data_IF_141489254789
#
_entry.id   IF_141489254789
#
_cell.length_a   1.000
_cell.length_b   1.000
_cell.length_c   1.000
_cell.angle_alpha   90.00
_cell.angle_beta   90.00
_cell.angle_gamma   90.00
#
_symmetry.space_group_name_H-M   'P 1'
#
loop_
_entity.id
_entity.type
_entity.pdbx_description
1 polymer ?
#
# COMPACT_ATOMS: atom_id res chain seq x y z
N UNK A 1 -26.04 -8.69 -15.61
CA UNK A 1 -25.33 -7.36 -15.60
C UNK A 1 -25.21 -6.58 -14.10
N UNK A 2 -26.79 -6.80 -13.15
CA UNK A 2 -26.74 -5.80 -12.47
C UNK A 2 -25.67 -6.62 -11.26
N UNK A 3 -25.54 -8.32 -10.83
CA UNK A 3 -25.08 -8.43 -10.19
C UNK A 3 -23.33 -8.52 -10.68
N UNK A 4 -23.16 -7.70 -11.46
CA UNK A 4 -21.29 -7.74 -11.84
C UNK A 4 -21.37 -6.41 -10.88
N UNK A 5 -21.84 -5.10 -11.18
CA UNK A 5 -22.07 -3.68 -10.54
C UNK A 5 -22.29 -3.88 -9.19
N UNK A 6 -22.17 -4.37 -8.56
CA UNK A 6 -22.45 -4.81 -7.19
C UNK A 6 -21.03 -5.11 -6.75
N UNK A 7 -20.66 -5.68 -7.46
CA UNK A 7 -19.29 -6.14 -6.58
C UNK A 7 -18.13 -5.62 -6.60
N UNK A 8 -17.74 -5.34 -4.81
CA UNK A 8 -16.86 -4.07 -4.39
C UNK A 8 -15.61 -3.74 -5.33
N UNK A 9 -15.12 -4.80 -6.00
CA UNK A 9 -13.94 -4.59 -6.76
C UNK A 9 -14.04 -4.04 -8.01
N UNK A 10 -15.37 -3.76 -8.77
CA UNK A 10 -15.84 -3.04 -9.90
C UNK A 10 -15.13 -2.06 -10.11
N UNK A 11 -15.46 -1.29 -9.02
CA UNK A 11 -14.92 0.38 -9.04
C UNK A 11 -13.74 0.61 -8.74
N UNK A 12 -12.57 -0.24 -8.03
CA UNK A 12 -11.26 0.21 -7.99
C UNK A 12 -10.40 -0.15 -9.34
N UNK A 13 -11.33 -1.34 -10.11
CA UNK A 13 -10.58 -2.20 -11.15
C UNK A 13 -11.15 -0.72 -12.26
N UNK A 14 -12.18 -0.21 -12.42
CA UNK A 14 -12.53 0.14 -13.58
C UNK A 14 -11.84 1.95 -13.56
N UNK A 15 -11.56 2.22 -12.13
CA UNK A 15 -10.53 3.33 -11.53
C UNK A 15 -9.45 3.41 -12.33
N UNK A 16 -8.52 2.09 -12.32
CA UNK A 16 -7.26 1.29 -12.71
C UNK A 16 -7.10 1.60 -14.54
N UNK A 17 -8.39 1.11 -14.88
CA UNK A 17 -8.81 0.84 -16.21
C UNK A 17 -8.69 2.11 -16.85
N UNK A 18 -9.62 3.31 -16.18
CA UNK A 18 -9.47 4.47 -16.82
C UNK A 18 -8.51 5.16 -16.58
N UNK A 19 -7.56 5.20 -15.52
CA UNK A 19 -6.39 6.17 -15.72
C UNK A 19 -5.43 5.11 -16.63
N UNK A 20 -5.14 4.06 -16.82
CA UNK A 20 -4.50 3.30 -18.06
C UNK A 20 -4.75 3.87 -19.19
N UNK A 21 -6.03 3.85 -19.45
CA UNK A 21 -6.53 4.68 -20.45
C UNK A 21 -6.48 5.41 -21.02
N UNK A 22 -6.19 6.53 -20.08
CA UNK A 22 -6.18 8.12 -20.27
C UNK A 22 -4.08 8.36 -20.34
N UNK A 23 -3.24 7.46 -19.56
CA UNK A 23 -1.85 7.23 -20.13
C UNK A 23 -1.95 6.70 -21.24
N UNK A 24 -2.62 6.09 -21.72
CA UNK A 24 -2.41 5.35 -23.23
C UNK A 24 -2.95 6.29 -24.23
N UNK A 25 -3.68 7.34 -23.93
CA UNK A 25 -4.07 8.20 -24.77
C UNK A 25 -3.44 9.60 -24.91
N UNK A 26 -2.57 9.92 -24.08
CA UNK A 26 -1.75 10.80 -23.75
C UNK A 26 -0.40 10.58 -24.15
N UNK A 27 -0.31 9.51 -24.05
CA UNK A 27 1.88 9.02 -24.80
C UNK A 27 1.38 7.57 -24.90
N UNK A 28 1.08 7.43 -26.10
CA UNK A 28 1.13 6.05 -27.63
C UNK A 28 2.16 5.02 -26.35
N UNK A 29 3.21 5.29 -26.14
CA UNK A 29 4.02 4.44 -25.88
C UNK A 29 4.16 3.60 -24.41
N UNK A 30 2.68 4.43 -23.33
CA UNK A 30 2.36 3.31 -22.09
C UNK A 30 2.52 2.38 -21.88
N UNK A 31 1.92 1.98 -23.09
CA UNK A 31 1.42 -0.13 -22.96
C UNK A 31 3.08 -0.05 -23.91
N UNK A 32 3.39 0.03 -24.21
CA UNK A 32 4.72 -0.50 -24.99
C UNK A 32 6.06 -1.18 -23.92
N UNK A 33 5.78 -2.77 -24.29
CA UNK A 33 6.74 -3.72 -23.27
C UNK A 33 8.40 -3.92 -24.24
N UNK A 34 9.20 -3.78 -23.87
CA UNK A 34 10.74 -3.96 -24.59
C UNK A 34 11.25 -4.84 -24.16
N UNK A 35 11.61 -5.97 -25.01
CA UNK A 35 12.60 -7.05 -24.44
C UNK A 35 14.02 -6.55 -24.15
N UNK A 36 14.92 -5.92 -23.58
CA UNK A 36 16.35 -6.02 -23.63
C UNK A 36 17.31 -7.02 -22.98
N UNK A 37 17.96 -7.75 -23.18
CA UNK A 37 18.82 -8.74 -22.28
C UNK A 37 17.90 -9.48 -21.70
N UNK A 38 16.69 -10.00 -21.97
CA UNK A 38 15.87 -10.80 -21.56
C UNK A 38 15.07 -10.86 -20.57
N UNK A 39 15.24 -9.36 -20.26
CA UNK A 39 14.66 -8.73 -19.56
C UNK A 39 13.31 -7.11 -20.01
N UNK A 40 11.95 -6.98 -19.18
CA UNK A 40 11.08 -6.15 -19.67
C UNK A 40 11.42 -4.93 -18.91
N UNK A 41 11.18 -3.93 -20.29
CA UNK A 41 11.37 -2.97 -19.87
C UNK A 41 10.14 -2.08 -20.72
N UNK A 42 9.76 -0.58 -19.63
CA UNK A 42 8.44 -0.20 -20.09
C UNK A 42 7.63 -0.03 -19.04
N UNK A 43 6.81 1.63 -18.98
CA UNK A 43 6.05 2.31 -17.98
C UNK A 43 5.11 0.89 -17.59
N UNK A 44 4.72 0.13 -17.85
CA UNK A 44 4.11 -0.53 -17.20
C UNK A 44 4.97 -2.08 -16.15
N UNK A 45 6.38 -1.94 -16.52
CA UNK A 45 7.13 -2.72 -15.86
C UNK A 45 7.16 -1.80 -14.65
N UNK A 46 8.06 -0.40 -14.93
CA UNK A 46 8.03 0.48 -14.19
C UNK A 46 7.07 0.74 -12.78
N UNK A 47 6.05 0.78 -12.95
CA UNK A 47 4.64 0.80 -11.98
C UNK A 47 4.64 -0.98 -11.28
N UNK A 48 5.11 -1.93 -11.90
CA UNK A 48 5.25 -3.47 -11.41
C UNK A 48 6.57 -2.78 -10.13
N UNK A 49 7.64 -2.32 -10.53
CA UNK A 49 9.08 -1.97 -9.70
C UNK A 49 8.69 -1.28 -8.43
N UNK A 50 7.90 -0.34 -8.68
CA UNK A 50 7.50 1.15 -7.99
C UNK A 50 6.42 1.05 -7.12
N UNK A 51 5.66 -0.27 -7.64
CA UNK A 51 4.21 -0.46 -6.63
C UNK A 51 5.26 -1.53 -5.30
N UNK A 52 6.11 -2.11 -5.34
CA UNK A 52 6.67 -3.42 -4.64
C UNK A 52 6.54 -2.49 -3.41
N UNK A 53 7.06 -1.44 -2.60
CA UNK A 53 7.54 -0.91 -1.29
C UNK A 53 6.16 -0.55 -0.92
N UNK A 54 4.84 0.40 -1.43
CA UNK A 54 3.88 0.24 -1.22
C UNK A 54 2.99 -1.03 -1.16
N UNK A 55 2.90 -1.82 -2.14
CA UNK A 55 2.25 -3.53 -1.59
C UNK A 55 3.06 -3.94 -0.71
N UNK A 56 4.07 -3.98 -0.01
CA UNK A 56 4.24 -4.59 0.91
C UNK A 56 3.84 -3.84 2.39
N UNK A 57 3.78 -2.12 2.09
CA UNK A 57 3.01 -1.58 3.31
C UNK A 57 1.70 -1.80 3.52
N UNK A 58 1.18 -1.70 1.96
CA UNK A 58 -0.49 -2.03 2.52
C UNK A 58 -0.78 -3.72 2.66
N UNK A 59 -0.32 -4.26 2.44
CA UNK A 59 -0.08 -5.90 3.11
C UNK A 59 -0.85 -5.65 4.27
N UNK A 60 0.47 -5.12 5.58
CA UNK A 60 1.06 -4.76 6.59
C UNK A 60 -0.16 -4.16 6.90
N UNK A 61 -0.81 -2.99 6.42
CA UNK A 61 -1.68 -2.22 6.79
C UNK A 61 -3.28 -2.54 6.65
N UNK A 62 -3.20 -3.39 5.82
CA UNK A 62 -4.52 -4.24 5.64
C UNK A 62 -4.57 -5.33 6.63
N UNK A 63 -3.63 -5.75 7.18
CA UNK A 63 -4.26 -6.58 8.41
C UNK A 63 -4.76 -5.61 9.83
N UNK A 64 -4.06 -4.95 9.99
CA UNK A 64 -4.13 -3.83 11.11
C UNK A 64 -5.18 -3.70 10.79
N UNK A 65 -5.32 -2.53 9.84
CA UNK A 65 -7.23 -2.32 9.42
C UNK A 65 -8.48 -3.17 9.61
N UNK A 66 -7.90 -4.03 9.40
CA UNK A 66 -9.19 -5.46 9.75
C UNK A 66 -9.32 -5.81 10.83
N UNK A 67 -8.42 -5.59 12.08
CA UNK A 67 -8.48 -5.45 13.52
C UNK A 67 -8.89 -4.10 14.14
N UNK A 68 -9.37 -3.17 13.42
CA UNK A 68 -9.30 -1.75 13.99
C UNK A 68 -8.49 -1.17 13.99
N UNK A 69 -7.31 -1.19 13.84
CA UNK A 69 -5.87 -0.59 13.83
C UNK A 69 -5.24 0.41 12.97
N UNK A 70 -5.02 1.34 13.47
CA UNK A 70 -4.20 2.47 11.90
C UNK A 70 -2.60 2.42 12.63
N UNK A 71 -1.46 2.06 11.36
CA UNK A 71 0.22 1.64 11.95
C UNK A 71 0.73 2.79 10.68
N UNK A 72 0.43 3.98 11.54
CA UNK A 72 1.38 5.54 11.15
C UNK A 72 2.83 5.08 11.33
N UNK A 73 3.44 4.20 11.77
CA UNK A 73 4.97 3.88 12.06
C UNK A 73 5.15 3.50 10.89
N UNK A 74 4.36 3.02 10.20
CA UNK A 74 5.05 2.16 8.43
C UNK A 74 6.32 2.92 8.01
N UNK A 75 5.97 4.63 7.96
CA UNK A 75 7.24 4.65 6.79
C UNK A 75 8.48 5.31 7.33
N UNK A 76 8.40 5.37 8.93
CA UNK A 76 9.62 5.22 9.67
C UNK A 76 10.20 4.39 10.21
N UNK A 77 9.61 2.92 10.10
CA UNK A 77 10.19 2.06 10.14
C UNK A 77 10.95 1.49 8.98
N UNK A 78 10.38 1.54 7.33
CA UNK A 78 11.10 1.97 6.39
C UNK A 78 12.43 2.64 6.66
N UNK A 79 12.09 3.88 6.87
CA UNK A 79 13.37 4.47 7.19
C UNK A 79 15.06 4.06 8.09
N UNK A 80 14.31 3.53 8.99
CA UNK A 80 14.88 2.28 10.03
C UNK A 80 15.63 1.43 9.43
N UNK A 81 14.88 0.95 8.77
CA UNK A 81 15.36 -0.76 8.06
C UNK A 81 16.39 -0.24 7.05
N UNK A 82 15.93 0.99 6.18
CA UNK A 82 16.58 1.85 4.99
C UNK A 82 18.71 2.03 5.82
N UNK A 83 18.14 2.91 6.56
CA UNK A 83 19.28 3.33 7.52
C UNK A 83 20.50 1.67 8.20
N UNK A 84 19.41 1.16 8.60
CA UNK A 84 20.17 0.25 9.06
C UNK A 84 20.86 -0.72 8.17
N UNK A 85 20.50 -1.14 7.40
CA UNK A 85 20.89 -2.08 5.88
C UNK A 85 22.05 -1.07 5.54
N UNK A 86 22.33 0.25 4.76
CA UNK A 86 22.91 1.04 4.07
C UNK A 86 24.56 1.15 5.47
N UNK A 87 24.19 1.68 6.21
CA UNK A 87 24.85 1.64 7.95
C UNK A 87 25.95 0.63 7.59
N UNK A 88 25.52 -0.52 7.87
CA UNK A 88 26.16 -2.09 7.77
C UNK A 88 26.59 -2.14 6.58
N UNK A 89 26.43 -1.68 5.23
CA UNK A 89 27.26 -2.40 4.18
C UNK A 89 28.11 -1.38 3.83
N UNK A 90 27.77 0.18 4.15
CA UNK A 90 29.01 1.45 4.53
C UNK A 90 30.23 1.25 5.30
N UNK A 91 29.75 0.78 6.37
CA UNK A 91 30.92 0.02 7.39
C UNK A 91 31.66 -0.94 6.97
N UNK A 92 31.64 -1.46 6.04
CA UNK A 92 32.25 -2.90 6.07
C UNK A 92 33.20 -2.59 4.55
N UNK A 93 34.49 -3.03 4.68
CA UNK A 93 35.60 -2.74 3.91
C UNK A 93 35.01 -3.67 2.36
N UNK A 94 34.10 -4.73 2.57
CA UNK A 94 33.70 -5.28 0.89
C UNK A 94 32.32 -5.26 0.79
N UNK A 95 31.82 -3.69 0.34
CA UNK A 95 30.80 -3.51 0.49
C UNK A 95 29.84 -4.15 -0.62
N UNK A 96 30.49 -4.96 -1.63
CA UNK A 96 29.75 -5.56 -2.80
C UNK A 96 29.93 -7.63 -2.43
N UNK A 97 30.22 -7.66 -0.99
CA UNK A 97 30.36 -8.98 -0.36
C UNK A 97 28.89 -9.28 -0.42
N UNK A 98 28.36 -10.66 -1.01
CA UNK A 98 27.02 -11.23 -1.00
C UNK A 98 26.48 -11.36 0.98
N UNK A 99 28.04 -11.91 1.75
CA UNK A 99 27.58 -12.02 2.99
C UNK A 99 27.29 -10.57 4.39
N UNK A 100 27.93 -9.38 3.66
CA UNK A 100 27.63 -8.16 4.23
C UNK A 100 26.57 -7.91 3.95
N UNK A 101 25.68 -8.23 2.28
CA UNK A 101 24.44 -7.57 1.99
C UNK A 101 23.55 -8.76 2.86
N UNK A 102 23.78 -10.06 3.22
CA UNK A 102 22.65 -10.55 3.36
C UNK A 102 22.58 -10.13 5.10
N UNK A 103 23.82 -9.67 5.72
CA UNK A 103 23.58 -9.59 7.50
C UNK A 103 23.47 -8.86 7.47
N UNK A 104 22.95 -7.39 6.48
CA UNK A 104 22.60 -5.99 6.46
C UNK A 104 21.00 -5.81 6.24
N UNK A 105 20.54 -6.69 5.23
CA UNK A 105 19.49 -7.20 5.65
C UNK A 105 18.53 -7.97 6.47
N UNK A 106 19.36 -8.88 7.11
CA UNK A 106 18.68 -9.64 8.12
C UNK A 106 18.69 -8.86 9.18
N UNK A 107 19.72 -8.05 9.82
CA UNK A 107 19.63 -7.05 10.39
C UNK A 107 18.45 -5.82 10.18
N UNK A 108 18.25 -5.35 9.09
CA UNK A 108 17.08 -4.41 8.60
C UNK A 108 15.89 -4.76 8.74
N UNK A 109 15.78 -6.36 8.62
CA UNK A 109 14.23 -6.90 9.08
C UNK A 109 14.01 -7.46 10.36
N UNK A 110 14.96 -7.52 11.19
CA UNK A 110 15.55 -8.10 12.81
C UNK A 110 14.81 -6.57 13.52
N UNK A 111 15.33 -5.52 12.95
CA UNK A 111 14.83 -4.43 13.75
C UNK A 111 13.83 -3.84 13.63
N UNK A 112 13.17 -3.91 12.34
CA UNK A 112 11.87 -3.56 11.96
C UNK A 112 10.72 -4.62 12.57
N UNK A 113 11.13 -6.03 12.64
CA UNK A 113 9.81 -6.98 13.23
C UNK A 113 10.10 -6.51 14.78
N UNK A 114 11.11 -6.41 16.02
CA UNK A 114 10.99 -5.71 16.57
C UNK A 114 10.23 -3.97 17.18
N UNK A 115 10.85 -3.77 16.26
CA UNK A 115 9.54 -2.14 15.83
C UNK A 115 8.13 -2.58 16.19
N UNK A 116 7.58 -3.81 15.09
CA UNK A 116 6.11 -4.11 15.25
C UNK A 116 5.70 -4.74 16.13
N UNK A 117 6.88 -5.42 16.67
CA UNK A 117 6.47 -6.24 18.09
C UNK A 117 6.28 -5.49 18.95
N UNK A 118 7.11 -4.20 18.99
CA UNK A 118 7.25 -2.96 20.15
C UNK A 118 5.94 -2.24 19.77
N UNK A 119 5.04 -2.11 18.69
CA UNK A 119 4.06 -1.42 18.56
C UNK A 119 2.13 -2.53 19.26
N UNK A 120 2.70 -3.79 18.17
CA UNK A 120 1.95 -4.42 18.96
C UNK A 120 2.00 -4.87 20.71
N UNK A 121 3.05 -4.61 21.25
CA UNK A 121 2.36 -4.61 22.59
C UNK A 121 2.01 -3.50 23.07
N UNK A 122 2.39 -2.30 22.93
CA UNK A 122 1.39 -1.33 23.17
C UNK A 122 0.14 -0.64 22.96
N UNK A 123 -0.22 -1.48 21.84
CA UNK A 123 -1.90 -1.46 21.41
C UNK A 123 -2.46 -3.06 21.74
N UNK A 124 -1.91 -3.98 21.67
CA UNK A 124 -2.63 -5.29 21.78
C UNK A 124 -2.06 -5.72 23.38
N UNK A 125 -1.61 -5.10 24.28
CA UNK A 125 -1.27 -5.68 25.55
C UNK A 125 -1.59 -4.50 26.76
N UNK A 126 -0.99 -3.30 26.18
CA UNK A 126 -1.08 -2.16 27.04
C UNK A 126 -2.58 -1.18 26.82
N UNK A 127 -3.31 -1.84 25.69
CA UNK A 127 -4.10 -1.75 25.30
C UNK A 127 -4.55 0.28 24.94
N UNK A 128 -3.15 1.01 24.44
CA UNK A 128 -2.96 2.05 24.05
C UNK A 128 -4.00 2.35 22.45
N UNK A 129 -4.40 3.47 22.03
CA UNK A 129 -5.32 3.77 21.54
C UNK A 129 -4.25 3.50 19.74
N UNK A 130 -4.48 2.80 18.64
CA UNK A 130 -3.56 2.26 17.42
C UNK A 130 -2.95 3.63 17.00
N UNK A 131 -3.80 4.59 16.62
CA UNK A 131 -3.18 6.16 15.96
C UNK A 131 -1.93 6.79 17.44
N UNK A 132 -2.56 6.55 18.27
CA UNK A 132 -1.57 7.48 19.52
C UNK A 132 -0.33 6.22 19.18
N UNK A 133 0.35 5.37 19.62
CA UNK A 133 1.11 4.26 19.75
C UNK A 133 1.73 4.21 18.36
N UNK A 134 1.21 4.27 17.23
CA UNK A 134 1.93 4.81 16.39
C UNK A 134 2.39 5.51 15.17
N UNK A 135 1.75 6.52 16.28
CA UNK A 135 2.58 8.10 16.00
C UNK A 135 4.11 8.42 16.79
N UNK A 136 3.78 7.79 18.06
CA UNK A 136 5.05 8.41 18.65
C UNK A 136 5.82 7.40 17.96
N UNK A 137 5.81 6.30 17.43
CA UNK A 137 7.19 5.65 16.85
C UNK A 137 7.37 6.35 15.39
N UNK A 138 6.38 6.94 14.70
CA UNK A 138 6.57 7.78 13.67
C UNK A 138 7.68 8.54 13.86
N UNK A 139 7.33 9.20 14.51
CA UNK A 139 8.33 10.29 15.26
C UNK A 139 9.37 10.03 16.00
N UNK A 140 9.49 9.28 16.34
CA UNK A 140 10.68 8.36 17.25
C UNK A 140 11.56 7.94 16.16
N UNK A 141 10.85 7.00 15.35
CA UNK A 141 11.53 6.45 14.59
C UNK A 141 12.44 7.25 13.65
N UNK A 142 11.75 7.89 13.12
CA UNK A 142 12.35 9.19 11.89
C UNK A 142 13.59 9.62 12.74
N UNK A 143 13.97 10.11 14.41
CA UNK A 143 14.96 10.81 14.78
C UNK A 143 15.82 9.21 15.28
N UNK A 144 15.36 8.25 15.46
CA UNK A 144 16.56 7.00 15.34
C UNK A 144 17.14 6.51 14.31
N UNK A 145 16.26 6.70 12.76
CA UNK A 145 16.97 6.48 11.42
C UNK A 145 18.06 7.67 11.31
N UNK A 146 18.03 8.72 11.92
CA UNK A 146 18.69 9.96 11.73
C UNK A 146 20.02 9.87 12.68
N UNK A 147 19.48 9.16 13.77
CA UNK A 147 20.84 8.79 15.18
C UNK A 147 21.59 7.68 14.55
N UNK A 148 21.09 6.67 13.39
CA UNK A 148 21.85 5.73 12.88
C UNK A 148 22.90 6.06 11.49
N UNK A 149 22.35 6.92 10.49
CA UNK A 149 22.91 7.57 9.58
C UNK A 149 23.96 8.74 9.82
N UNK A 150 23.73 9.24 11.34
CA UNK A 150 24.79 10.90 12.13
C UNK A 150 24.22 11.68 11.01
N UNK A 151 22.98 11.86 11.12
CA UNK A 151 22.08 13.09 10.39
C UNK A 151 22.67 13.05 8.77
N UNK A 152 22.94 12.34 8.24
CA UNK A 152 23.42 12.43 7.04
C UNK A 152 22.52 11.41 5.92
N UNK A 153 22.72 11.87 4.53
CA UNK A 153 22.50 10.93 3.86
C UNK A 153 23.43 9.90 3.42
N UNK A 154 23.17 8.47 3.80
CA UNK A 154 24.17 7.28 3.64
C UNK A 154 24.14 7.10 2.27
N UNK A 155 25.27 6.50 1.16
CA UNK A 155 25.20 6.60 0.11
C UNK A 155 26.04 5.17 -0.38
N UNK A 156 25.96 3.93 -0.76
CA UNK A 156 26.83 3.05 -0.98
C UNK A 156 26.81 2.50 -2.34
N UNK A 157 27.94 2.04 -2.46
CA UNK A 157 27.52 1.46 -4.32
C UNK A 157 28.19 -0.39 -3.75
N UNK A 158 26.89 -0.91 -4.21
CA UNK A 158 26.80 -2.34 -3.66
C UNK A 158 25.83 -3.37 -4.94
N UNK A 159 26.28 -3.69 -6.14
CA UNK A 159 25.51 -4.31 -6.62
C UNK A 159 24.56 -5.48 -6.18
N UNK A 160 25.16 -6.18 -5.05
CA UNK A 160 23.92 -6.95 -4.52
C UNK A 160 23.06 -6.60 -4.01
N UNK A 161 22.68 -5.64 -3.24
CA UNK A 161 22.21 -4.37 -2.61
C UNK A 161 21.34 -4.08 -3.62
N UNK A 162 21.58 -3.34 -4.48
CA UNK A 162 20.96 -2.80 -6.04
C UNK A 162 20.05 -3.47 -6.49
N UNK A 163 20.41 -5.08 -6.72
CA UNK A 163 19.80 -6.21 -7.43
C UNK A 163 18.33 -6.58 -6.55
N UNK A 164 18.29 -5.99 -5.50
CA UNK A 164 16.96 -6.00 -4.41
C UNK A 164 15.93 -5.51 -5.50
N UNK A 165 16.14 -4.21 -6.02
CA UNK A 165 15.23 -3.20 -6.03
C UNK A 165 15.15 -3.46 -7.91
N UNK A 166 16.42 -3.08 -8.59
CA UNK A 166 16.27 -3.11 -9.66
C UNK A 166 16.84 -4.55 -10.67
N UNK A 167 17.33 -5.67 -9.94
CA UNK A 167 17.75 -6.82 -10.79
C UNK A 167 15.99 -7.23 -11.06
N UNK A 168 16.80 -8.49 -11.42
CA UNK A 168 15.23 -9.07 -13.25
C UNK A 168 15.44 -10.41 -12.52
N UNK A 169 14.11 -11.34 -12.01
CA UNK A 169 14.25 -13.14 -12.26
C UNK A 169 12.82 -13.12 -13.06
N UNK A 170 12.68 -13.75 -13.90
CA UNK A 170 11.88 -14.62 -15.07
C UNK A 170 11.62 -13.66 -15.88
N UNK A 171 12.71 -12.18 -16.43
CA UNK A 171 12.19 -11.05 -16.77
C UNK A 171 11.47 -10.18 -16.35
N UNK A 172 11.42 -9.95 -15.00
CA UNK A 172 10.19 -9.53 -14.25
C UNK A 172 11.11 -8.52 -13.19
N UNK A 173 10.80 -7.50 -12.87
CA UNK A 173 11.49 -6.82 -11.49
C UNK A 173 11.11 -7.80 -10.09
N UNK A 174 12.44 -7.72 -9.40
CA UNK A 174 12.82 -9.16 -8.57
C UNK A 174 11.90 -8.01 -6.91
N UNK A 175 12.18 -6.49 -7.37
CA UNK A 175 11.17 -5.79 -6.10
C UNK A 175 9.59 -6.63 -6.42
N UNK A 176 9.50 -6.46 -7.40
CA UNK A 176 7.81 -6.69 -7.44
C UNK A 176 7.68 -8.34 -7.21
N UNK A 177 8.62 -9.49 -7.60
CA UNK A 177 8.83 -10.83 -7.53
C UNK A 177 8.75 -11.08 -5.78
N UNK A 178 9.44 -10.39 -5.09
CA UNK A 178 9.55 -10.58 -3.52
C UNK A 178 7.87 -9.63 -3.02
N UNK A 179 7.45 -8.68 -4.03
CA UNK A 179 6.21 -8.48 -3.44
C UNK A 179 4.84 -9.46 -3.66
N UNK A 180 5.35 -9.51 -4.62
CA UNK A 180 3.77 -11.17 -4.69
C UNK A 180 4.26 -12.21 -4.19
N UNK A 181 5.79 -12.79 -4.05
CA UNK A 181 5.89 -13.85 -2.63
C UNK A 181 5.10 -13.14 -1.12
N UNK A 182 5.22 -12.20 -0.48
CA UNK A 182 4.33 -11.29 0.68
C UNK A 182 3.19 -11.62 0.21
N UNK A 183 2.44 -11.34 -0.98
CA UNK A 183 1.14 -11.28 -1.21
C UNK A 183 0.61 -13.65 -0.97
N UNK A 184 1.29 -13.67 -1.49
CA UNK A 184 1.06 -15.27 -1.34
C UNK A 184 1.20 -15.33 -0.28
N UNK A 185 2.19 -15.26 0.28
CA UNK A 185 2.56 -16.05 1.92
C UNK A 185 0.82 -15.38 2.96
N UNK A 186 0.89 -14.14 2.88
CA UNK A 186 -0.31 -13.33 3.81
C UNK A 186 -1.50 -14.32 3.07
N UNK A 187 -1.65 -14.45 2.03
CA UNK A 187 -2.69 -15.08 1.21
C UNK A 187 -3.07 -16.50 1.62
N UNK A 188 -2.24 -17.27 1.67
CA UNK A 188 -1.68 -18.59 2.25
C UNK A 188 -2.35 -18.33 3.95
N UNK A 189 -1.47 -17.49 4.45
CA UNK A 189 -2.06 -17.39 5.82
C UNK A 189 -3.49 -17.19 6.33
N UNK A 190 -3.99 -16.51 5.62
CA UNK A 190 -5.34 -15.77 5.69
C UNK A 190 -6.70 -16.85 5.46
N UNK A 191 -6.03 -17.32 4.62
CA UNK A 191 -7.31 -18.28 3.27
C UNK A 191 -6.99 -19.77 3.63
N UNK A 192 -5.62 -20.45 4.28
CA UNK A 192 -5.85 -21.63 4.49
C UNK A 192 -5.55 -22.33 5.69
N UNK A 193 -5.63 -21.04 6.76
CA UNK A 193 -5.30 -21.16 8.12
C UNK A 193 -6.47 -20.58 8.85
N UNK A 194 -7.13 -20.55 10.43
CA UNK A 194 -8.04 -20.21 10.87
C UNK A 194 -7.73 -18.61 10.95
N UNK A 195 -6.35 -18.37 10.62
CA UNK A 195 -6.36 -16.40 10.55
C UNK A 195 -7.07 -15.52 10.27
N UNK A 196 -7.70 -15.75 8.97
CA UNK A 196 -8.73 -14.87 8.25
C UNK A 196 -9.62 -14.73 9.10
N UNK A 197 -10.61 -15.56 9.62
CA UNK A 197 -11.46 -16.05 9.87
C UNK A 197 -11.81 -15.10 11.51
N UNK A 198 -10.27 -15.36 12.47
CA UNK A 198 -10.08 -15.12 13.50
C UNK A 198 -9.64 -13.19 13.27
N UNK A 199 -9.21 -13.00 12.31
CA UNK A 199 -8.97 -11.49 11.95
C UNK A 199 -10.35 -11.00 12.37
N UNK A 200 -11.05 -11.12 10.63
CA UNK A 200 -12.23 -10.82 10.49
C UNK A 200 -13.25 -10.59 12.33
N UNK A 201 -13.31 -12.14 12.76
CA UNK A 201 -14.47 -11.94 14.46
C UNK A 201 -13.30 -10.75 14.87
N UNK A 202 -12.61 -10.58 15.50
CA UNK A 202 -11.40 -9.67 16.36
C UNK A 202 -11.61 -8.16 15.89
N UNK A 203 -11.77 -8.36 14.69
CA UNK A 203 -12.04 -7.12 14.15
C UNK A 203 -13.26 -6.81 14.11
N UNK A 204 -14.56 -7.36 14.05
CA UNK A 204 -16.23 -6.76 14.34
C UNK A 204 -16.49 -6.32 15.52
N UNK A 205 -15.95 -7.50 16.40
CA UNK A 205 -16.22 -7.35 18.04
C UNK A 205 -14.93 -8.14 18.76
N UNK A 206 -13.10 -7.37 19.20
CA UNK A 206 -12.43 -7.94 19.85
C UNK A 206 -12.91 -8.48 20.75
N UNK A 207 -14.26 -7.80 22.20
CA UNK A 207 -14.61 -8.49 23.33
C UNK A 207 -15.61 -9.67 23.46
N UNK A 208 -16.39 -9.63 22.33
CA UNK A 208 -17.26 -11.18 22.39
C UNK A 208 -16.00 -12.01 21.05
N UNK A 209 -15.18 -11.62 20.48
CA UNK A 209 -14.07 -12.68 20.36
C UNK A 209 -13.64 -13.23 21.33
N UNK A 210 -13.17 -12.02 22.58
CA UNK A 210 -12.57 -13.04 23.51
C UNK A 210 -13.83 -13.82 24.51
N UNK A 211 -14.48 -13.33 24.35
CA UNK A 211 -15.56 -14.20 25.74
C UNK A 211 -16.06 -15.83 24.68
N UNK A 212 -16.01 -15.44 23.22
CA UNK A 212 -15.75 -17.07 22.67
C UNK A 212 -14.30 -17.55 22.69
N UNK A 213 -13.55 -17.46 23.44
CA UNK A 213 -12.38 -18.00 23.68
C UNK A 213 -11.26 -17.58 22.66
N UNK A 214 -11.42 -16.02 21.76
CA UNK A 214 -10.10 -15.89 21.02
C UNK A 214 -9.49 -15.49 21.80
N UNK A 215 -8.26 -15.55 21.55
CA UNK A 215 -7.32 -14.81 21.98
C UNK A 215 -6.61 -13.80 21.01
N UNK A 216 -7.61 -12.40 21.47
CA UNK A 216 -7.96 -11.01 20.63
C UNK A 216 -6.89 -10.02 20.44
N UNK A 217 -5.94 -10.32 21.54
CA UNK A 217 -4.67 -9.83 22.02
C UNK A 217 -3.37 -10.09 21.10
N UNK A 218 -3.80 -11.62 20.93
CA UNK A 218 -2.82 -12.28 19.81
C UNK A 218 -2.40 -12.20 18.51
N UNK A 219 -3.96 -12.18 18.16
CA UNK A 219 -4.44 -11.76 16.92
C UNK A 219 -3.70 -9.80 16.39
N UNK A 220 -4.27 -9.37 17.23
CA UNK A 220 -3.94 -7.64 17.38
C UNK A 220 -2.48 -7.52 17.22
N UNK A 221 -1.84 -8.32 18.12
CA UNK A 221 -0.23 -8.15 18.28
C UNK A 221 0.44 -8.86 16.84
N UNK A 222 -0.44 -10.14 16.19
CA UNK A 222 0.20 -10.55 15.31
C UNK A 222 0.18 -9.70 14.35
N UNK A 223 -0.79 -9.25 14.14
CA UNK A 223 -1.03 -7.58 12.90
C UNK A 223 0.23 -6.37 12.68
N UNK A 224 0.85 -6.39 13.63
CA UNK A 224 1.40 -5.08 13.83
C UNK A 224 3.13 -5.77 13.92
N UNK A 225 2.80 -6.85 14.26
CA UNK A 225 4.44 -7.81 13.88
C UNK A 225 4.46 -7.95 11.98
N UNK A 226 3.68 -8.25 11.46
CA UNK A 226 3.18 -8.83 10.65
C UNK A 226 3.64 -6.95 9.42
N UNK A 227 2.67 -6.52 10.10
CA UNK A 227 2.86 -5.07 9.57
C UNK A 227 4.41 -4.33 9.33
N UNK A 228 5.09 -4.29 10.88
CA UNK A 228 6.33 -3.85 10.72
C UNK A 228 7.50 -4.33 10.06
N UNK A 229 7.00 -5.97 9.87
CA UNK A 229 8.18 -6.56 9.41
C UNK A 229 7.92 -6.56 7.71
N UNK A 230 6.95 -6.07 7.26
CA UNK A 230 6.73 -5.70 5.50
C UNK A 230 7.00 -4.41 5.51
N UNK A 231 6.57 -3.21 6.07
CA UNK A 231 7.23 -2.16 6.11
C UNK A 231 8.93 -2.13 6.31
N UNK A 232 10.10 -3.00 6.83
CA UNK A 232 11.10 -3.27 6.81
C UNK A 232 11.41 -3.70 5.53
N UNK A 233 10.85 -4.45 4.97
CA UNK A 233 11.14 -5.19 3.51
C UNK A 233 10.86 -3.92 2.52
N UNK A 234 9.95 -3.52 2.74
CA UNK A 234 9.73 -2.63 1.97
C UNK A 234 11.04 -0.59 2.20
N UNK A 235 11.27 -0.89 3.05
CA UNK A 235 12.39 -0.30 3.17
C UNK A 235 13.53 -0.42 2.62
N UNK A 236 13.89 -1.82 2.88
CA UNK A 236 15.13 -2.66 2.05
C UNK A 236 14.78 -2.06 0.75
N UNK A 237 13.51 -2.28 -0.06
CA UNK A 237 13.34 -2.00 -1.59
C UNK A 237 13.41 -1.05 -1.91
N UNK A 238 13.28 0.04 -1.14
CA UNK A 238 13.21 1.81 -1.71
C UNK A 238 14.60 2.22 -1.37
N UNK A 239 15.43 1.96 -0.26
CA UNK A 239 16.48 2.36 -0.18
C UNK A 239 17.58 1.15 -1.48
N UNK A 240 17.54 0.12 -1.60
CA UNK A 240 17.94 -0.43 -2.65
C UNK A 240 17.84 0.12 -3.77
N UNK A 241 16.16 0.63 -4.44
CA UNK A 241 16.45 1.49 -5.37
C UNK A 241 17.17 2.85 -5.91
N UNK A 242 17.27 3.34 -4.88
CA UNK A 242 17.96 4.65 -4.65
C UNK A 242 19.29 4.96 -4.12
N UNK A 243 19.97 3.91 -3.53
CA UNK A 243 21.29 3.48 -3.38
C UNK A 243 21.76 4.47 -2.27
N UNK A 244 20.61 4.97 -1.59
CA UNK A 244 20.79 5.57 -0.39
C UNK A 244 19.69 5.36 0.60
N UNK A 245 20.41 5.79 2.08
CA UNK A 245 19.46 5.59 2.84
C UNK A 245 18.87 7.51 3.40
N UNK A 246 18.21 8.34 2.88
CA UNK A 246 17.93 9.34 3.38
C UNK A 246 16.53 9.20 4.56
N UNK A 247 17.09 9.70 5.99
CA UNK A 247 15.87 9.34 6.79
C UNK A 247 14.27 10.34 6.70
N UNK A 248 14.67 11.49 6.40
CA UNK A 248 13.58 12.56 6.06
C UNK A 248 12.90 12.00 4.58
N UNK A 249 13.32 11.43 3.36
CA UNK A 249 12.42 11.45 2.26
C UNK A 249 12.00 9.56 2.39
N UNK A 250 12.96 8.62 2.69
CA UNK A 250 12.55 7.13 2.91
C UNK A 250 10.87 7.02 3.77
N UNK A 251 10.05 6.60 2.84
CA UNK A 251 8.91 6.62 3.24
C UNK A 251 7.65 7.64 3.42
N UNK A 252 8.19 8.68 3.36
CA UNK A 252 7.31 9.89 3.66
C UNK A 252 5.68 9.88 2.96
N UNK A 253 5.03 9.79 3.90
CA UNK A 253 3.67 10.09 3.35
C UNK A 253 3.08 8.48 3.07
N UNK A 254 3.93 7.58 3.01
CA UNK A 254 3.53 5.95 2.91
C UNK A 254 2.57 5.19 3.43
N UNK A 255 2.32 5.74 4.47
CA UNK A 255 0.94 5.06 5.55
C UNK A 255 -0.46 5.96 4.65
N UNK A 256 -0.14 7.25 4.54
CA UNK A 256 -1.38 7.93 4.30
C UNK A 256 -1.66 6.72 2.37
N UNK A 257 -0.77 6.73 1.70
CA UNK A 257 -0.59 6.11 0.59
C UNK A 257 -1.14 4.36 0.56
N UNK A 258 -0.88 4.01 1.57
CA UNK A 258 -1.13 2.55 1.81
C UNK A 258 -2.78 2.64 2.29
N UNK A 259 -2.91 3.24 3.49
CA UNK A 259 -4.74 3.32 3.68
C UNK A 259 -5.68 3.91 2.47
N UNK A 260 -4.73 4.48 1.69
CA UNK A 260 -5.68 5.01 0.10
C UNK A 260 -5.75 3.54 -0.16
N UNK A 261 -5.10 3.27 -0.60
CA UNK A 261 -4.94 1.71 -1.54
C UNK A 261 -5.95 0.98 -0.49
N UNK A 262 -5.69 0.75 1.06
CA UNK A 262 -6.77 -0.62 1.19
C UNK A 262 -8.31 0.20 1.22
N UNK A 263 -8.29 1.19 1.22
CA UNK A 263 -9.75 1.77 1.42
C UNK A 263 -10.21 2.04 -0.14
N UNK A 264 -9.83 2.56 -1.30
CA UNK A 264 -10.21 2.29 -2.84
C UNK A 264 -10.04 0.43 -2.80
N UNK A 265 -9.41 0.18 -2.26
CA UNK A 265 -9.51 -2.02 -2.31
C UNK A 265 -10.69 -1.89 -1.77
N UNK A 266 -11.72 -1.20 -1.25
CA UNK A 266 -13.15 -2.00 -0.19
C UNK A 266 -12.83 -2.27 0.92
N UNK A 267 -11.69 -2.05 1.78
CA UNK A 267 -11.62 -2.73 3.04
C UNK A 267 -12.18 -1.33 3.81
N UNK A 268 -12.91 -1.79 4.46
CA UNK A 268 -13.26 -0.77 5.68
C UNK A 268 -12.58 -0.64 6.99
N UNK A 269 -12.49 0.78 7.27
CA UNK A 269 -11.58 1.59 8.50
C UNK A 269 -12.12 0.66 9.86
N UNK A 270 -13.65 0.51 9.83
CA UNK A 270 -14.42 0.38 10.92
C UNK A 270 -14.04 -1.02 11.26
N UNK A 271 -12.74 -2.06 10.71
CA UNK A 271 -12.35 -3.35 10.70
C UNK A 271 -13.17 -4.29 10.60
N UNK A 272 -12.68 -5.83 10.74
CA UNK A 272 -13.84 -6.43 9.99
C UNK A 272 -13.45 -7.28 8.70
N UNK A 273 -14.15 -7.19 7.52
CA UNK A 273 -14.18 -7.79 6.87
C UNK A 273 -13.20 -6.72 5.50
N UNK A 274 -11.55 -7.89 5.35
CA UNK A 274 -11.10 -7.42 4.15
C UNK A 274 -10.56 -8.19 3.03
N UNK A 275 -10.13 -7.07 1.51
CA UNK A 275 -9.86 -8.15 0.80
C UNK A 275 -8.73 -7.36 0.56
N UNK A 276 -7.98 -8.75 0.11
CA UNK A 276 -6.29 -8.52 -0.33
C UNK A 276 -5.99 -8.41 -2.01
N UNK A 277 -7.16 -8.95 -2.35
CA UNK A 277 -7.29 -8.57 -3.50
C UNK A 277 -7.28 -7.23 -4.27
N UNK A 278 -8.47 -6.56 -3.61
CA UNK A 278 -9.08 -5.03 -3.40
C UNK A 278 -7.86 -4.36 -3.22
N UNK A 279 -6.85 -4.48 -1.93
CA UNK A 279 -5.45 -3.60 -1.84
C UNK A 279 -4.43 -3.85 -2.81
N UNK A 280 -4.73 -4.77 -3.20
CA UNK A 280 -3.45 -5.12 -4.70
C UNK A 280 -4.05 -4.42 -5.71
N UNK A 281 -5.00 -4.17 -6.16
CA UNK A 281 -5.88 -3.09 -6.67
C UNK A 281 -5.45 -1.48 -7.13
N UNK A 282 -5.84 -0.93 -5.83
CA UNK A 282 -5.45 -0.35 -4.65
C UNK A 282 -4.29 0.45 -5.09
N UNK A 283 -3.20 -0.34 -4.44
CA UNK A 283 -2.24 0.13 -4.96
C UNK A 283 -1.32 0.24 -5.88
N UNK A 284 -1.83 -0.52 -7.34
CA UNK A 284 -1.81 -0.52 -8.88
C UNK A 284 -2.34 1.10 -9.17
N UNK A 285 -3.57 1.09 -8.66
CA UNK A 285 -4.25 2.41 -9.31
C UNK A 285 -3.49 3.68 -8.39
N UNK A 286 -2.87 3.91 -7.04
CA UNK A 286 -2.39 4.62 -6.60
C UNK A 286 -1.03 5.00 -7.03
N UNK A 287 -0.69 3.93 -7.39
CA UNK A 287 1.10 4.14 -8.42
C UNK A 287 1.55 4.23 -9.86
N UNK A 288 -0.28 4.03 -10.55
CA UNK A 288 -0.62 4.42 -12.11
C UNK A 288 -0.83 5.50 -11.81
N UNK A 289 -1.39 6.33 -10.82
CA UNK A 289 -0.99 7.80 -10.80
C UNK A 289 -0.73 8.54 -10.38
N UNK A 290 0.21 8.34 -9.39
CA UNK A 290 1.83 8.88 -9.28
C UNK A 290 3.07 8.69 -10.49
N UNK A 291 2.72 8.01 -11.13
CA UNK A 291 3.38 7.74 -12.64
C UNK A 291 2.40 8.65 -13.42
N UNK A 292 1.28 8.96 -13.52
CA UNK A 292 0.61 10.03 -14.81
C UNK A 292 1.07 11.44 -14.26
N UNK A 293 0.74 11.43 -12.99
CA UNK A 293 1.23 12.77 -12.43
C UNK A 293 2.37 13.31 -12.97
N UNK A 294 3.58 12.37 -12.53
CA UNK A 294 5.19 12.38 -13.33
C UNK A 294 5.06 12.77 -14.85
N UNK A 295 3.80 11.76 -15.43
CA UNK A 295 4.16 11.97 -16.95
C UNK A 295 3.71 13.53 -17.45
N UNK A 296 2.83 14.20 -16.56
CA UNK A 296 2.76 15.49 -16.49
C UNK A 296 3.14 16.68 -16.75
N UNK A 297 4.28 16.09 -16.04
CA UNK A 297 5.27 17.15 -15.60
C UNK A 297 5.08 18.01 -14.70
N UNK A 298 4.09 17.73 -13.74
CA UNK A 298 3.81 18.26 -12.41
C UNK A 298 5.13 18.37 -11.36
N UNK A 299 5.46 19.43 -10.74
CA UNK A 299 6.36 19.42 -9.99
C UNK A 299 6.59 18.70 -8.88
N UNK A 300 7.15 17.71 -8.38
CA UNK A 300 7.31 16.87 -6.83
C UNK A 300 6.69 17.33 -5.99
N UNK A 301 6.90 19.20 -5.60
CA UNK A 301 6.34 20.00 -4.51
C UNK A 301 4.68 19.96 -4.86
N UNK A 302 4.43 20.06 -5.56
CA UNK A 302 2.79 20.07 -5.52
C UNK A 302 1.90 18.57 -6.08
N UNK A 303 2.92 17.57 -6.08
CA UNK A 303 2.18 16.38 -6.34
C UNK A 303 1.21 15.84 -5.25
N UNK A 304 1.80 16.15 -4.01
CA UNK A 304 0.24 15.91 -3.02
C UNK A 304 -0.92 16.36 -3.31
N UNK A 305 -1.12 17.53 -3.81
CA UNK A 305 -2.25 18.20 -3.91
C UNK A 305 -2.96 17.48 -4.79
N UNK A 306 -2.27 17.23 -6.40
CA UNK A 306 -3.28 16.66 -7.72
C UNK A 306 -3.26 15.04 -7.16
N UNK A 307 -2.52 14.25 -6.35
CA UNK A 307 -2.86 13.20 -5.78
C UNK A 307 -4.28 13.40 -4.53
N UNK A 308 -4.33 14.09 -3.87
CA UNK A 308 -5.51 14.34 -2.59
C UNK A 308 -6.75 14.40 -3.88
N UNK A 309 -6.71 15.15 -4.56
CA UNK A 309 -7.53 15.81 -5.84
C UNK A 309 -8.00 14.25 -6.40
N UNK A 310 -7.14 13.97 -7.15
CA UNK A 310 -7.56 12.76 -7.92
C UNK A 310 -8.25 11.42 -6.97
N UNK A 311 -7.60 11.27 -5.93
CA UNK A 311 -8.05 10.32 -5.08
C UNK A 311 -9.50 10.51 -4.87
N UNK A 312 -9.94 12.21 -4.08
CA UNK A 312 -11.16 12.36 -3.88
C UNK A 312 -12.22 12.22 -4.94
N UNK A 313 -11.76 12.47 -6.12
CA UNK A 313 -12.41 12.18 -7.49
C UNK A 313 -12.97 10.48 -7.31
N UNK A 314 -12.00 9.79 -7.47
CA UNK A 314 -11.86 8.60 -7.61
C UNK A 314 -13.36 7.87 -6.29
N UNK A 315 -12.66 8.46 -4.90
CA UNK A 315 -13.45 7.87 -3.95
C UNK A 315 -15.15 8.61 -4.02
N UNK A 316 -14.79 9.75 -4.13
CA UNK A 316 -16.57 10.25 -4.88
C UNK A 316 -16.96 9.49 -6.23
N UNK A 317 -16.98 8.91 -7.27
CA UNK A 317 -17.11 8.25 -7.72
C UNK A 317 -17.40 6.74 -7.80
N UNK A 318 -16.87 6.19 -6.20
CA UNK A 318 -17.25 5.39 -5.70
C UNK A 318 -18.30 4.76 -4.39
N UNK A 319 -18.76 6.48 -3.60
CA UNK A 319 -19.36 6.54 -3.27
C UNK A 319 -20.87 6.26 -3.30
N UNK A 320 -21.68 5.34 -2.78
CA UNK A 320 -23.21 5.31 -3.13
C UNK A 320 -23.80 6.38 -3.36
N UNK A 321 -23.93 7.11 -2.17
CA UNK A 321 -24.81 8.39 -2.55
C UNK A 321 -24.51 9.37 -3.53
N UNK A 322 -23.64 9.29 -3.84
CA UNK A 322 -23.04 10.43 -5.24
C UNK A 322 -23.40 9.63 -6.85
N UNK A 323 -23.77 8.16 -6.67
CA UNK A 323 -24.28 7.49 -7.42
C UNK A 323 -25.45 7.54 -8.07
N UNK A 324 -26.30 7.41 -6.46
CA UNK A 324 -27.72 7.63 -6.72
C UNK A 324 -28.04 9.14 -6.80
N UNK A 325 -27.24 10.46 -6.78
CA UNK A 325 -27.27 11.56 -7.07
C UNK A 325 -27.81 11.28 -8.73
N UNK A 326 -26.64 11.17 -9.32
CA UNK A 326 -26.27 10.95 -11.03
C UNK A 326 -27.58 9.77 -11.12
N UNK A 327 -28.14 9.20 -10.68
CA UNK A 327 -28.90 8.44 -11.55
C UNK A 327 -30.49 8.69 -11.27
N UNK A 328 -30.47 9.91 -10.26
CA UNK A 328 -32.01 10.19 -9.74
C UNK A 328 -31.64 11.49 -11.04
N UNK A 329 -30.67 12.67 -11.04
CA UNK A 329 -30.77 13.27 -12.12
C UNK A 329 -30.72 12.73 -13.44
N UNK A 330 -30.44 11.59 -14.33
CA UNK A 330 -31.18 10.90 -15.43
C UNK A 330 -32.21 10.50 -15.35
N UNK A 331 -32.87 10.62 -14.10
CA UNK A 331 -34.02 9.85 -14.72
C UNK A 331 -35.17 11.22 -14.48
N UNK A 332 -34.90 12.34 -13.96
CA UNK A 332 -36.10 13.84 -13.69
C UNK A 332 -35.75 14.09 -15.57
N UNK A 333 -34.36 14.14 -16.18
CA UNK A 333 -34.77 14.50 -17.64
C UNK A 333 -35.18 13.61 -18.71
N UNK A 334 -35.79 12.18 -18.62
CA UNK A 334 -36.52 11.70 -19.61
C UNK A 334 -38.10 11.79 -19.02
N UNK A 335 -38.55 12.22 -18.04
CA UNK A 335 -39.98 12.79 -17.55
C UNK A 335 -40.50 13.88 -18.14
N UNK A 336 -40.02 14.51 -19.09
CA UNK A 336 -40.39 16.08 -19.55
C UNK A 336 -41.01 16.26 -21.02
N UNK A 337 -41.08 15.10 -21.60
CA UNK A 337 -41.58 14.71 -22.71
C UNK A 337 -43.06 14.01 -22.87
N UNK A 338 -44.13 13.76 -22.05
CA UNK A 338 -45.15 13.41 -22.68
C UNK A 338 -46.28 14.70 -22.77
N UNK A 339 -46.93 14.60 -23.84
CA UNK A 339 -47.54 15.86 -24.26
C UNK A 339 -49.08 15.05 -23.62
N UNK A 340 -49.64 15.94 -22.67
CA UNK A 340 -50.86 15.78 -22.14
C UNK A 340 -52.22 16.18 -23.12
N UNK A 341 -52.61 14.82 -23.64
CA UNK A 341 -53.30 14.38 -24.65
C UNK A 341 -54.57 15.15 -23.78
N UNK A 342 -55.52 16.21 -24.17
CA UNK A 342 -56.44 16.94 -23.81
C UNK A 342 -57.59 16.25 -24.46
N UNK A 343 -57.84 14.96 -24.31
CA UNK A 343 -59.50 14.48 -24.60
C UNK A 343 -60.60 15.18 -23.87
N UNK A 344 -60.97 16.72 -24.70
CA UNK A 344 -61.77 17.03 -24.55
C UNK A 344 -63.56 16.07 -24.55
N UNK A 345 -64.29 15.79 -23.44
CA UNK A 345 -65.35 15.12 -23.86
C UNK A 345 -66.46 16.07 -23.87
N UNK A 346 -67.23 16.48 -24.81
CA UNK A 346 -68.88 17.39 -24.65
C UNK A 346 -69.76 15.82 -24.85
N UNK A 347 -70.71 15.88 -23.99
CA UNK A 347 -71.86 15.95 -24.20
C UNK A 347 -72.44 15.10 -22.97
#
# INVERSE_FOLDING_TARGET
>A
MKKLITHRLVWPILALVALIAVNTVSRPSFLSVTVQNGQLYGSLIDILRNSAPLMLVALGMTLVIATRGIDLSVGAIMAVSGAVALTIIEASPEPGSLGVVALAIAAAVGTSLVLGVWNGFLVAVLGIQPIIATLVLMLAGRGVALLITGGFITTINSEPYQFMAQGYVFGLPFAFCVSLAAIAVVALAQRRTALGMLTEAVGINPEASRLAGVRSRGIIWGTYVASGTLAGVAGILYSSNIMAADANAAGMYIELDAILAVVLGGTSLAGGKFTLAGTVVGVFTIQTLKTTITFLGVPPAVSPVFMAAAVLVVVLLQSRRVRGWFAAGARSSTRSTSPRSDAKVLS
#
